data_IF_349403776143
#
_entry.id   IF_349403776143
#
_cell.length_a   1.000
_cell.length_b   1.000
_cell.length_c   1.000
_cell.angle_alpha   90.00
_cell.angle_beta   90.00
_cell.angle_gamma   90.00
#
_symmetry.space_group_name_H-M   'P 1'
#
loop_
_entity.id
_entity.type
_entity.pdbx_description
1 polymer ?
#
# COMPACT_ATOMS: atom_id res chain seq x y z
N UNK A 1 22.20 83.81 33.33
CA UNK A 1 22.08 82.56 33.47
C UNK A 1 22.99 81.68 32.08
N UNK A 2 23.72 81.16 32.39
CA UNK A 2 24.31 80.23 31.30
C UNK A 2 24.16 78.63 31.38
N UNK A 3 23.78 77.86 30.97
CA UNK A 3 23.24 76.83 31.00
C UNK A 3 24.48 76.02 30.32
N UNK A 4 24.79 75.22 30.43
CA UNK A 4 25.85 74.52 30.23
C UNK A 4 25.46 72.87 29.76
N UNK A 5 25.03 73.32 27.96
CA UNK A 5 24.70 71.65 27.84
C UNK A 5 26.34 70.87 27.59
N UNK A 6 26.03 69.85 28.60
CA UNK A 6 26.69 68.01 28.74
C UNK A 6 26.04 67.57 28.05
N UNK A 7 27.05 67.09 26.84
CA UNK A 7 27.34 66.61 25.52
C UNK A 7 27.60 65.31 26.17
N UNK A 8 26.66 64.17 26.06
CA UNK A 8 27.35 62.88 26.34
C UNK A 8 27.76 62.36 25.50
N UNK A 9 28.93 61.97 25.19
CA UNK A 9 30.14 61.00 24.51
C UNK A 9 28.98 59.88 24.53
N UNK A 10 28.24 59.76 23.70
CA UNK A 10 27.83 57.95 23.40
C UNK A 10 28.90 57.18 23.23
N UNK A 11 29.40 56.07 23.45
CA UNK A 11 31.33 55.69 23.00
C UNK A 11 30.03 54.31 22.75
N UNK A 12 30.08 54.50 21.31
CA UNK A 12 29.63 53.13 20.23
C UNK A 12 30.68 52.21 20.51
N UNK A 13 30.55 51.30 22.01
CA UNK A 13 31.22 49.77 21.26
C UNK A 13 31.00 49.30 20.10
N UNK A 14 31.57 49.29 19.03
CA UNK A 14 31.22 48.25 17.51
C UNK A 14 32.21 46.82 18.49
N UNK A 15 31.19 46.36 18.77
CA UNK A 15 31.61 44.70 18.93
C UNK A 15 31.89 44.27 18.09
N UNK A 16 33.24 44.89 17.46
CA UNK A 16 34.02 43.94 16.56
C UNK A 16 34.21 42.52 16.73
N UNK A 17 33.16 41.75 15.78
CA UNK A 17 33.12 40.18 16.12
C UNK A 17 34.91 39.59 15.80
N UNK A 18 35.08 39.19 16.83
CA UNK A 18 36.05 38.14 16.63
C UNK A 18 36.53 36.92 15.61
N UNK A 19 37.85 36.93 15.12
CA UNK A 19 37.90 35.95 13.88
C UNK A 19 37.78 34.82 14.59
N UNK A 20 37.90 34.32 15.87
CA UNK A 20 37.91 33.08 16.43
C UNK A 20 36.01 32.88 16.88
N UNK A 21 35.02 34.17 16.90
CA UNK A 21 33.85 33.70 16.83
C UNK A 21 33.28 34.09 15.65
N UNK A 22 33.62 34.40 14.49
CA UNK A 22 33.72 33.71 13.10
C UNK A 22 33.48 32.77 12.44
N UNK A 23 35.00 32.32 13.14
CA UNK A 23 34.93 30.79 12.58
C UNK A 23 34.23 29.66 13.36
N UNK A 24 34.17 29.68 14.77
CA UNK A 24 32.94 28.83 15.50
C UNK A 24 31.71 28.87 15.08
N UNK A 25 31.48 30.28 14.59
CA UNK A 25 29.61 30.54 13.99
C UNK A 25 30.05 29.59 12.97
N UNK A 26 30.64 30.00 11.80
CA UNK A 26 31.19 28.43 10.36
C UNK A 26 31.27 27.61 10.54
N UNK A 27 31.47 26.90 11.63
CA UNK A 27 31.82 25.67 11.86
C UNK A 27 30.68 25.01 12.57
N UNK A 28 29.70 25.95 13.22
CA UNK A 28 28.45 24.98 13.38
C UNK A 28 27.58 25.01 12.53
N UNK A 29 27.35 26.47 11.77
CA UNK A 29 26.15 26.46 10.62
C UNK A 29 26.25 25.06 9.79
N UNK A 30 28.06 25.09 9.49
CA UNK A 30 28.24 23.70 8.73
C UNK A 30 28.27 22.32 9.03
N UNK A 31 28.23 22.38 10.34
CA UNK A 31 27.41 21.00 11.28
C UNK A 31 26.13 21.10 11.22
N UNK A 32 25.24 21.95 11.46
CA UNK A 32 23.74 22.09 11.37
C UNK A 32 23.58 21.65 9.42
N UNK A 33 23.52 22.28 8.69
CA UNK A 33 23.60 22.29 7.11
C UNK A 33 24.17 20.75 6.81
N UNK A 34 24.88 20.06 7.58
CA UNK A 34 24.90 18.98 7.30
C UNK A 34 24.15 17.74 8.08
N UNK A 35 23.52 18.14 9.54
CA UNK A 35 22.55 17.43 9.74
C UNK A 35 21.16 17.84 9.29
N UNK A 36 21.16 18.73 8.54
CA UNK A 36 19.61 18.97 8.08
C UNK A 36 19.27 18.08 6.89
N UNK A 37 20.63 18.00 5.83
CA UNK A 37 20.84 17.68 4.63
C UNK A 37 20.46 16.00 4.23
N UNK A 38 21.14 15.64 5.45
CA UNK A 38 20.92 14.26 5.83
C UNK A 38 19.25 13.54 6.44
N UNK A 39 18.92 14.22 7.17
CA UNK A 39 17.62 14.43 7.76
C UNK A 39 16.30 14.48 6.54
N UNK A 40 16.88 15.36 5.51
CA UNK A 40 15.49 15.40 4.61
C UNK A 40 16.08 14.37 3.39
N UNK A 41 17.14 13.62 3.11
CA UNK A 41 17.35 12.51 2.89
C UNK A 41 16.52 11.45 2.84
N UNK A 42 16.63 11.37 4.53
CA UNK A 42 15.84 10.26 4.58
C UNK A 42 14.54 10.26 5.22
N UNK A 43 13.99 11.44 5.40
CA UNK A 43 12.44 11.95 5.34
C UNK A 43 11.95 11.72 3.82
N UNK A 44 12.36 12.01 3.18
CA UNK A 44 11.97 12.07 1.27
C UNK A 44 12.26 10.16 1.01
N UNK A 45 13.06 9.61 1.26
CA UNK A 45 12.97 7.88 1.18
C UNK A 45 11.90 7.42 2.10
N UNK A 46 11.61 7.66 3.24
CA UNK A 46 10.59 6.97 4.35
C UNK A 46 9.04 7.70 3.68
N UNK A 47 8.81 8.69 2.99
CA UNK A 47 7.92 9.80 2.29
C UNK A 47 7.51 8.69 1.03
N UNK A 48 8.95 8.83 0.31
CA UNK A 48 8.89 7.98 -0.97
C UNK A 48 7.97 6.16 -0.68
N UNK A 49 8.50 5.72 0.52
CA UNK A 49 8.12 4.14 0.57
C UNK A 49 7.28 3.99 1.40
N UNK A 50 6.36 5.30 2.16
CA UNK A 50 5.09 4.94 2.55
C UNK A 50 3.95 5.58 1.46
N UNK A 51 4.35 6.08 0.13
CA UNK A 51 3.59 6.55 -1.09
C UNK A 51 3.65 5.31 -1.84
N UNK A 52 4.66 4.93 -2.03
CA UNK A 52 4.73 3.07 -2.32
C UNK A 52 3.60 2.30 -1.74
N UNK A 53 3.86 1.70 -0.61
CA UNK A 53 3.18 1.26 0.20
C UNK A 53 1.55 1.46 0.06
N UNK A 54 1.21 2.93 0.06
CA UNK A 54 -0.56 2.80 -0.14
C UNK A 54 -0.44 2.79 -1.92
N UNK A 55 0.10 3.29 -2.58
CA UNK A 55 -0.45 2.63 -4.18
C UNK A 55 -0.33 1.18 -4.29
N UNK A 56 0.30 0.42 -3.79
CA UNK A 56 0.55 -0.89 -3.63
C UNK A 56 -1.08 -1.67 -2.88
N UNK A 57 -1.15 -1.29 -1.83
CA UNK A 57 -2.23 -1.13 -1.19
C UNK A 57 -3.66 -1.09 -2.27
N UNK A 58 -3.57 -0.04 -2.53
CA UNK A 58 -4.76 0.25 -3.70
C UNK A 58 -4.78 -0.51 -5.11
N UNK A 59 -4.09 -1.30 -5.60
CA UNK A 59 -3.62 -2.06 -6.56
C UNK A 59 -4.78 -3.59 -5.89
N UNK A 60 -3.96 -3.77 -5.22
CA UNK A 60 -4.28 -4.93 -3.89
C UNK A 60 -6.18 -4.95 -4.23
N UNK A 61 -6.51 -3.78 -3.51
CA UNK A 61 -7.84 -3.67 -3.34
C UNK A 61 -8.67 -3.78 -4.76
N UNK A 62 -8.02 -3.14 -5.46
CA UNK A 62 -8.58 -3.20 -6.68
C UNK A 62 -8.77 -4.64 -7.75
N UNK A 63 -7.34 -4.58 -7.47
CA UNK A 63 -7.84 -6.56 -7.85
C UNK A 63 -8.66 -7.29 -6.69
N UNK A 64 -8.45 -7.27 -5.56
CA UNK A 64 -9.52 -8.04 -4.99
C UNK A 64 -10.91 -7.72 -5.36
N UNK A 65 -11.15 -6.59 -5.24
CA UNK A 65 -12.39 -6.28 -5.86
C UNK A 65 -12.90 -7.01 -7.56
N UNK A 66 -12.11 -7.13 -8.21
CA UNK A 66 -12.03 -7.80 -9.62
C UNK A 66 -12.03 -9.16 -9.30
N UNK A 67 -11.56 -10.09 -8.49
CA UNK A 67 -11.88 -11.27 -7.82
C UNK A 67 -13.31 -11.53 -7.57
N UNK A 68 -13.54 -10.90 -6.50
CA UNK A 68 -14.89 -10.67 -6.23
C UNK A 68 -16.17 -10.58 -6.91
N UNK A 69 -15.58 -9.40 -8.18
CA UNK A 69 -17.14 -9.72 -9.02
C UNK A 69 -16.89 -10.68 -10.10
N UNK A 70 -15.37 -11.31 -10.21
CA UNK A 70 -15.84 -12.85 -10.90
C UNK A 70 -16.60 -13.39 -10.20
N UNK A 71 -15.95 -13.92 -8.80
CA UNK A 71 -16.89 -15.24 -7.88
C UNK A 71 -18.14 -14.13 -7.37
N UNK A 72 -18.96 -13.60 -7.33
CA UNK A 72 -20.17 -13.16 -7.72
C UNK A 72 -20.90 -13.73 -8.55
N UNK A 73 -19.80 -13.49 -10.52
CA UNK A 73 -20.65 -14.09 -11.45
C UNK A 73 -21.02 -15.29 -11.46
N UNK A 74 -19.94 -16.91 -10.77
CA UNK A 74 -19.81 -17.84 -10.73
C UNK A 74 -20.82 -18.30 -10.59
N UNK A 75 -21.66 -18.97 -12.09
CA UNK A 75 -23.06 -19.66 -11.73
C UNK A 75 -23.83 -18.89 -11.26
N UNK A 76 -24.08 -17.51 -11.87
CA UNK A 76 -25.02 -16.60 -11.54
C UNK A 76 -26.44 -16.52 -12.47
N UNK A 77 -27.17 -16.71 -12.57
CA UNK A 77 -28.09 -16.47 -13.68
C UNK A 77 -29.14 -15.57 -13.70
N UNK A 78 -29.30 -14.38 -13.90
CA UNK A 78 -29.78 -13.44 -14.07
C UNK A 78 -31.01 -13.69 -14.49
N UNK A 79 -32.35 -13.26 -14.07
CA UNK A 79 -33.69 -13.37 -14.32
C UNK A 79 -34.27 -12.25 -15.44
N UNK A 80 -34.08 -11.61 -16.71
CA UNK A 80 -34.75 -10.86 -17.49
C UNK A 80 -35.94 -10.44 -17.13
N UNK A 81 -37.02 -10.72 -16.66
CA UNK A 81 -37.90 -10.43 -16.36
C UNK A 81 -37.59 -9.54 -14.62
N UNK A 82 -37.26 -10.02 -14.08
CA UNK A 82 -37.22 -9.73 -12.39
C UNK A 82 -36.37 -8.84 -11.88
N UNK A 83 -35.53 -8.94 -13.00
CA UNK A 83 -33.59 -8.25 -12.18
C UNK A 83 -33.27 -9.20 -11.08
N UNK A 84 -33.40 -10.55 -10.53
CA UNK A 84 -32.90 -11.15 -9.45
C UNK A 84 -31.98 -12.25 -9.75
N UNK A 85 -31.07 -12.21 -8.88
CA UNK A 85 -29.70 -12.80 -9.11
C UNK A 85 -30.19 -14.22 -8.54
N UNK A 86 -30.08 -15.34 -9.54
CA UNK A 86 -30.32 -16.61 -8.44
C UNK A 86 -28.85 -17.12 -9.07
N UNK A 87 -28.22 -18.57 -8.54
CA UNK A 87 -27.22 -19.01 -8.18
C UNK A 87 -28.04 -20.68 -8.60
N UNK A 88 -26.82 -21.32 -9.57
CA UNK A 88 -26.99 -22.92 -9.90
C UNK A 88 -25.64 -23.65 -9.45
N UNK A 89 -24.86 -23.11 -8.29
CA UNK A 89 -23.73 -24.17 -8.27
C UNK A 89 -23.73 -25.50 -8.38
N UNK A 90 -22.38 -26.57 -8.67
CA UNK A 90 -22.17 -27.83 -8.61
C UNK A 90 -22.95 -28.65 -7.72
N UNK A 91 -23.43 -29.34 -7.89
CA UNK A 91 -23.94 -30.20 -7.10
C UNK A 91 -23.05 -30.90 -5.80
N UNK A 92 -22.43 -31.49 -6.90
CA UNK A 92 -21.00 -32.38 -6.33
C UNK A 92 -20.08 -31.31 -5.35
N UNK A 93 -20.20 -30.20 -5.82
CA UNK A 93 -19.23 -29.26 -5.27
C UNK A 93 -20.00 -28.26 -4.02
N UNK A 94 -21.01 -28.85 -3.36
CA UNK A 94 -21.91 -27.87 -2.38
C UNK A 94 -22.14 -29.60 -1.66
N UNK A 95 -22.39 -30.45 -1.98
CA UNK A 95 -22.26 -31.72 -1.05
C UNK A 95 -20.52 -32.23 -0.48
N UNK A 96 -19.80 -31.89 -1.63
CA UNK A 96 -18.64 -32.51 -0.88
C UNK A 96 -18.23 -30.77 0.05
N UNK A 97 -18.56 -29.66 0.45
CA UNK A 97 -18.38 -28.32 0.72
C UNK A 97 -17.21 -27.81 -0.08
N UNK A 98 -17.11 -28.21 -0.95
CA UNK A 98 -15.69 -27.67 -2.01
C UNK A 98 -16.00 -26.67 -3.24
N UNK A 99 -16.46 -25.34 -2.83
CA UNK A 99 -17.01 -24.82 -4.18
C UNK A 99 -15.95 -23.66 -4.07
N UNK A 100 -14.80 -23.25 -3.56
CA UNK A 100 -13.77 -22.33 -3.91
C UNK A 100 -12.51 -23.28 -4.75
N UNK A 101 -12.25 -24.83 -4.39
CA UNK A 101 -11.91 -25.51 -5.54
C UNK A 101 -12.66 -26.04 -6.59
N UNK A 102 -13.80 -25.66 -7.14
CA UNK A 102 -14.63 -26.09 -8.04
C UNK A 102 -14.78 -24.76 -9.21
N UNK A 103 -14.50 -23.74 -7.87
CA UNK A 103 -14.70 -22.16 -8.90
C UNK A 103 -13.07 -22.00 -9.48
N UNK A 104 -11.95 -22.43 -8.61
CA UNK A 104 -10.54 -22.79 -9.28
C UNK A 104 -10.24 -23.51 -10.54
N UNK A 105 -11.12 -24.42 -10.87
CA UNK A 105 -11.08 -25.49 -11.32
C UNK A 105 -12.12 -25.00 -12.99
N UNK A 106 -12.69 -24.70 -12.88
CA UNK A 106 -14.04 -24.11 -13.42
C UNK A 106 -13.28 -22.92 -14.67
N UNK A 107 -12.99 -23.65 -16.17
CA UNK A 107 -12.77 -23.14 -17.74
C UNK A 107 -13.58 -21.71 -17.49
N UNK A 108 -14.83 -21.54 -17.40
CA UNK A 108 -15.49 -20.19 -17.45
C UNK A 108 -15.26 -19.04 -16.47
N UNK A 109 -14.60 -18.78 -15.40
CA UNK A 109 -13.91 -18.17 -14.84
C UNK A 109 -12.45 -17.60 -15.18
N UNK A 110 -12.18 -16.59 -15.41
CA UNK A 110 -10.65 -16.28 -15.92
C UNK A 110 -10.02 -15.96 -14.59
N UNK A 111 -10.24 -17.06 -13.62
CA UNK A 111 -9.43 -16.82 -12.31
C UNK A 111 -8.13 -17.45 -11.94
N UNK A 112 -6.69 -17.40 -12.44
CA UNK A 112 -5.40 -17.72 -12.27
C UNK A 112 -5.21 -17.74 -11.05
N UNK A 113 -5.09 -19.20 -10.72
CA UNK A 113 -4.40 -19.96 -9.14
C UNK A 113 -3.23 -18.88 -8.66
N UNK A 114 -2.36 -18.37 -9.56
CA UNK A 114 -0.89 -17.98 -9.30
C UNK A 114 -0.57 -16.67 -10.41
N UNK A 115 -0.28 -15.53 -9.38
CA UNK A 115 0.46 -14.39 -10.49
C UNK A 115 0.67 -13.33 -10.13
N UNK A 116 1.60 -12.86 -11.09
CA UNK A 116 2.33 -11.01 -10.56
C UNK A 116 1.68 -10.13 -10.94
N UNK A 117 1.13 -9.26 -9.27
CA UNK A 117 0.26 -7.86 -9.72
C UNK A 117 1.32 -6.97 -10.76
N UNK A 118 0.44 -6.21 -11.70
CA UNK A 118 1.09 -5.52 -12.33
C UNK A 118 1.25 -4.24 -11.75
N UNK A 119 2.73 -4.02 -11.41
CA UNK A 119 3.20 -2.85 -10.99
C UNK A 119 3.29 -1.63 -11.52
N UNK A 120 3.14 -1.77 -12.65
CA UNK A 120 3.17 -0.53 -13.46
C UNK A 120 2.42 0.69 -13.28
N UNK A 121 1.19 0.65 -12.62
CA UNK A 121 0.42 1.73 -12.35
C UNK A 121 0.56 1.78 -11.45
N UNK A 122 1.93 1.88 -10.37
CA UNK A 122 1.59 2.62 -8.94
C UNK A 122 2.59 3.65 -9.59
N UNK A 123 2.03 4.67 -8.57
CA UNK A 123 2.16 6.68 -8.72
C UNK A 123 4.05 6.90 -8.25
N UNK A 124 4.60 5.69 -7.94
CA UNK A 124 5.88 5.86 -7.31
C UNK A 124 6.69 4.40 -8.41
N UNK A 125 8.27 4.41 -8.42
CA UNK A 125 8.83 3.47 -9.28
C UNK A 125 8.69 2.40 -8.42
N UNK A 126 8.12 0.89 -8.59
CA UNK A 126 8.37 0.27 -7.29
C UNK A 126 9.69 -0.79 -8.00
N UNK A 127 10.52 -0.21 -8.05
CA UNK A 127 11.95 -0.59 -8.40
C UNK A 127 12.48 -1.51 -7.37
N UNK A 128 12.42 -3.26 -7.67
CA UNK A 128 13.10 -4.40 -6.95
C UNK A 128 11.64 -4.42 -6.40
N UNK A 129 10.82 -4.28 -6.58
CA UNK A 129 9.53 -4.82 -5.73
C UNK A 129 8.63 -5.82 -6.52
N UNK A 130 8.02 -7.16 -6.54
CA UNK A 130 7.44 -8.00 -7.00
C UNK A 130 6.30 -8.26 -6.04
N UNK A 131 4.78 -8.37 -6.61
CA UNK A 131 4.06 -9.54 -5.10
C UNK A 131 3.02 -10.25 -6.64
N UNK A 132 3.38 -11.29 -5.56
CA UNK A 132 2.36 -12.73 -6.32
C UNK A 132 1.47 -12.58 -5.13
N UNK A 133 0.27 -12.81 -6.26
CA UNK A 133 -0.94 -13.27 -5.65
C UNK A 133 -1.48 -14.99 -5.86
N UNK A 134 -1.30 -15.40 -4.88
CA UNK A 134 -2.41 -17.22 -5.24
C UNK A 134 -3.51 -17.24 -4.65
N UNK A 135 -4.16 -17.67 -5.37
CA UNK A 135 -6.04 -18.05 -4.87
C UNK A 135 -6.17 -19.72 -4.68
N UNK A 136 -6.46 -20.15 -3.56
CA UNK A 136 -6.38 -21.51 -3.36
C UNK A 136 -7.77 -21.41 -2.17
N UNK A 137 -8.03 -22.66 -2.47
CA UNK A 137 -9.67 -23.20 -1.76
C UNK A 137 -8.91 -23.02 -0.26
N UNK A 138 -9.49 -22.62 0.71
CA UNK A 138 -9.36 -22.93 2.73
C UNK A 138 -9.07 -24.27 2.52
N UNK A 139 -7.94 -24.41 3.77
CA UNK A 139 -7.67 -25.54 4.03
C UNK A 139 -8.62 -26.57 4.85
N UNK A 140 -9.22 -25.44 5.74
CA UNK A 140 -10.18 -25.56 7.09
C UNK A 140 -11.50 -25.48 6.55
N UNK A 141 -11.89 -24.87 5.13
CA UNK A 141 -13.32 -24.68 4.91
C UNK A 141 -12.94 -24.85 2.81
N UNK A 142 -13.45 -25.37 2.51
CA UNK A 142 -12.94 -25.74 1.53
C UNK A 142 -14.13 -25.16 0.86
N UNK A 143 -15.12 -24.22 1.18
CA UNK A 143 -15.85 -23.16 0.41
C UNK A 143 -15.45 -21.48 0.50
N UNK A 144 -14.70 -21.72 1.28
CA UNK A 144 -13.67 -19.95 1.10
C UNK A 144 -12.90 -20.51 0.30
N UNK A 145 -12.49 -19.45 -0.57
CA UNK A 145 -11.68 -18.77 -1.48
C UNK A 145 -10.49 -18.13 -0.42
N UNK A 146 -9.26 -18.35 -0.55
CA UNK A 146 -8.38 -17.53 0.07
C UNK A 146 -7.54 -16.91 -0.98
N UNK A 147 -7.45 -15.55 -0.74
CA UNK A 147 -6.27 -14.96 -1.40
C UNK A 147 -5.20 -14.23 -0.75
N UNK A 148 -3.69 -14.54 -1.47
CA UNK A 148 -2.89 -14.30 -1.11
C UNK A 148 -1.84 -13.46 -1.37
N UNK A 149 -2.06 -12.01 -1.07
CA UNK A 149 -0.64 -11.26 -1.66
C UNK A 149 0.33 -11.52 -1.09
N UNK A 150 1.95 -11.64 -1.49
CA UNK A 150 3.47 -11.89 -1.16
C UNK A 150 3.86 -10.89 -1.77
N UNK A 151 5.30 -10.41 -1.23
CA UNK A 151 6.26 -9.38 -1.73
C UNK A 151 7.50 -10.19 -1.47
N UNK A 152 8.18 -10.17 -2.86
CA UNK A 152 9.30 -10.48 -3.06
C UNK A 152 10.67 -10.72 -1.63
N UNK A 153 10.97 -11.05 -1.57
CA UNK A 153 12.40 -10.65 -0.02
C UNK A 153 13.12 -9.88 -0.29
N UNK A 154 13.52 -9.33 -1.74
CA UNK A 154 14.32 -8.25 -1.67
C UNK A 154 14.04 -6.80 -2.16
N UNK A 155 12.30 -6.91 -1.98
CA UNK A 155 11.96 -5.41 -1.81
C UNK A 155 12.24 -4.34 -1.04
N UNK A 156 11.56 -3.00 -1.22
CA UNK A 156 11.96 -1.76 -0.52
C UNK A 156 10.88 -1.96 0.73
N UNK A 157 10.10 -3.32 0.99
CA UNK A 157 9.26 -3.60 2.09
C UNK A 157 8.74 -4.87 1.83
N UNK A 158 8.52 -5.54 3.29
CA UNK A 158 7.97 -7.01 2.75
C UNK A 158 6.00 -6.86 3.42
N UNK A 159 5.30 -7.28 2.44
CA UNK A 159 4.09 -7.18 2.40
C UNK A 159 3.48 -8.72 2.36
N UNK A 160 2.62 -9.35 3.26
CA UNK A 160 1.77 -10.11 3.26
C UNK A 160 0.53 -9.76 4.15
N UNK A 161 -0.76 -10.01 2.60
CA UNK A 161 -1.98 -9.42 2.88
C UNK A 161 -2.73 -10.76 2.19
N UNK A 162 -3.66 -11.36 3.27
CA UNK A 162 -4.84 -12.52 2.94
C UNK A 162 -5.98 -11.64 3.17
N UNK A 163 -7.07 -12.54 2.17
CA UNK A 163 -8.30 -12.13 2.55
C UNK A 163 -9.17 -13.24 2.38
N UNK A 164 -10.54 -13.38 2.09
CA UNK A 164 -10.80 -14.57 2.07
C UNK A 164 -12.45 -14.25 2.02
N UNK A 165 -12.54 -14.78 0.70
CA UNK A 165 -14.16 -14.83 0.10
C UNK A 165 -14.76 -15.57 0.07
N UNK A 166 -16.48 -15.60 0.10
CA UNK A 166 -17.51 -16.93 0.36
C UNK A 166 -18.02 -16.45 -0.99
N UNK A 167 -18.17 -17.72 -1.74
CA UNK A 167 -18.75 -17.73 -3.71
C UNK A 167 -20.37 -17.50 -2.71
N UNK A 168 -21.17 -16.16 -3.24
CA UNK A 168 -22.81 -16.29 -2.93
C UNK A 168 -23.14 -17.50 -3.30
N UNK A 169 -23.06 -18.45 -4.06
CA UNK A 169 -23.19 -19.16 -4.84
C UNK A 169 -23.92 -20.73 -3.74
N UNK A 170 -23.04 -20.28 -2.50
CA UNK A 170 -23.08 -21.01 -1.44
C UNK A 170 -24.66 -20.82 -0.62
N UNK A 171 -25.07 -19.62 -0.65
CA UNK A 171 -26.02 -19.86 -0.23
C UNK A 171 -27.32 -20.65 -0.31
N UNK A 172 -27.01 -21.17 -2.16
CA UNK A 172 -27.88 -22.30 -2.80
C UNK A 172 -27.68 -23.35 -2.89
N UNK A 173 -26.79 -23.77 -2.07
CA UNK A 173 -26.45 -25.44 -1.99
C UNK A 173 -27.83 -25.61 -1.22
N UNK A 174 -28.41 -27.25 -1.64
CA UNK A 174 -29.48 -27.79 -1.17
C UNK A 174 -28.90 -28.28 0.47
#
# INVERSE_FOLDING_TARGET
MKQRFHKSKQANHELGFSITESVMASMILLMMTNLSAGFFIKSNSQFQQASLRDSVNALIEQDLEAIRSQVAQWHANQDAGSGQISYAPPEAACTSRNLASALLSDSSVDLDNSYELDLSKTTVPAQGLSINATLQANESNGNLLQVSYQSNAGGPFQLNKQAQLLPPAQGWCP
#
